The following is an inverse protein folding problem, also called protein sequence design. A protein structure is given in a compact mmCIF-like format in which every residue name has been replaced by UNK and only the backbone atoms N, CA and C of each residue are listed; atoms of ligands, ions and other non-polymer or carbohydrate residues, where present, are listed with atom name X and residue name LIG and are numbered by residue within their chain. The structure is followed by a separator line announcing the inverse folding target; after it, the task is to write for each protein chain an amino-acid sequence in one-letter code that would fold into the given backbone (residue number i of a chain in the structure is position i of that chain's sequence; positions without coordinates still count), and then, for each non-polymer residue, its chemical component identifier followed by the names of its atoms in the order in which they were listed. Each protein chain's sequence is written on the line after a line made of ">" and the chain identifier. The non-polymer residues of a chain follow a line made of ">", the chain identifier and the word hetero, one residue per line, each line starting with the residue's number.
data_IF_078262515603
#
_entry.id   IF_078262515603
#
_cell.length_a   1.000
_cell.length_b   1.000
_cell.length_c   1.000
_cell.angle_alpha   90.00
_cell.angle_beta   90.00
_cell.angle_gamma   90.00
#
_symmetry.space_group_name_H-M   'P 1'
#
loop_
_entity.id
_entity.type
_entity.pdbx_description
1 polymer ?
#
# COMPACT_ATOMS: atom_id res chain seq x y z
N UNK A 1 -31.49 -5.08 -14.16
CA UNK A 1 -30.12 -5.45 -14.41
C UNK A 1 -28.97 -5.16 -13.51
N UNK A 2 -28.78 -6.49 -13.47
CA UNK A 2 -27.70 -6.59 -12.13
C UNK A 2 -26.18 -5.78 -12.41
N UNK A 3 -25.66 -4.98 -11.42
CA UNK A 3 -24.60 -4.04 -11.37
C UNK A 3 -22.94 -4.95 -11.12
N UNK A 4 -22.34 -5.26 -12.20
CA UNK A 4 -21.30 -5.68 -12.10
C UNK A 4 -20.41 -4.43 -11.55
N UNK A 5 -20.49 -4.93 -9.65
CA UNK A 5 -18.97 -3.77 -9.43
C UNK A 5 -17.88 -3.87 -9.53
N UNK A 6 -17.07 -5.22 -9.61
CA UNK A 6 -15.73 -5.42 -10.42
C UNK A 6 -15.75 -4.82 -11.39
N UNK A 7 -16.43 -5.55 -12.43
CA UNK A 7 -16.18 -4.95 -13.78
C UNK A 7 -16.01 -3.36 -13.81
N UNK A 8 -16.98 -2.45 -12.97
CA UNK A 8 -17.35 -1.36 -12.88
C UNK A 8 -15.70 -0.67 -12.50
N UNK A 9 -15.31 -1.09 -11.16
CA UNK A 9 -14.12 -1.05 -10.68
C UNK A 9 -12.69 -1.21 -11.53
N UNK A 10 -12.50 -2.20 -12.13
CA UNK A 10 -11.53 -2.65 -12.67
C UNK A 10 -11.15 -1.47 -14.08
N UNK A 11 -12.32 -1.27 -14.43
CA UNK A 11 -12.54 -0.52 -15.60
C UNK A 11 -11.86 1.21 -15.21
N UNK A 12 -12.64 1.68 -14.57
CA UNK A 12 -12.09 2.90 -13.74
C UNK A 12 -10.59 3.42 -13.28
N UNK A 13 -10.29 1.50 -12.55
CA UNK A 13 -8.99 1.54 -12.10
C UNK A 13 -7.93 1.78 -13.30
N UNK A 14 -8.18 0.77 -14.20
CA UNK A 14 -7.45 0.64 -15.70
C UNK A 14 -7.17 2.25 -16.36
N UNK A 15 -8.11 2.80 -16.55
CA UNK A 15 -8.27 3.94 -17.22
C UNK A 15 -7.29 5.12 -16.82
N UNK A 16 -7.40 5.34 -14.99
CA UNK A 16 -6.74 6.15 -14.13
C UNK A 16 -5.13 5.49 -14.60
N UNK A 17 -4.96 4.54 -14.46
CA UNK A 17 -3.23 4.14 -14.69
C UNK A 17 -2.69 4.22 -16.22
N UNK A 18 -3.89 3.74 -16.99
CA UNK A 18 -3.31 4.12 -18.59
C UNK A 18 -3.58 5.98 -18.40
N UNK A 19 -4.29 6.33 -18.32
CA UNK A 19 -4.03 7.84 -18.40
C UNK A 19 -3.18 9.14 -17.55
N UNK A 20 -2.13 7.97 -16.72
CA UNK A 20 -1.23 8.67 -15.65
C UNK A 20 -2.28 10.10 -14.41
N UNK A 21 -3.69 9.48 -14.17
CA UNK A 21 -4.65 10.83 -13.68
C UNK A 21 -3.66 11.50 -12.40
N UNK A 22 -2.84 10.53 -11.68
CA UNK A 22 -2.08 10.84 -10.46
C UNK A 22 -1.04 11.07 -10.89
N UNK A 23 -0.29 10.78 -11.92
CA UNK A 23 1.16 11.25 -11.65
C UNK A 23 1.23 12.88 -11.96
N UNK A 24 2.04 13.71 -11.14
CA UNK A 24 2.25 14.46 -10.75
C UNK A 24 3.88 15.37 -10.96
N UNK A 25 3.56 16.09 -12.10
CA UNK A 25 5.02 17.10 -12.45
C UNK A 25 4.83 18.41 -12.14
N UNK A 26 5.60 19.55 -11.65
CA UNK A 26 5.89 20.32 -11.97
C UNK A 26 5.19 21.43 -12.76
N UNK A 27 4.27 22.01 -12.49
CA UNK A 27 3.12 23.56 -13.96
C UNK A 27 3.10 24.03 -12.97
N UNK A 28 1.93 25.35 -13.79
CA UNK A 28 1.72 27.01 -12.92
C UNK A 28 0.62 26.91 -12.42
N UNK A 29 0.18 24.89 -12.31
CA UNK A 29 -1.27 25.52 -11.18
C UNK A 29 -0.98 25.72 -9.50
N UNK A 30 -1.55 26.02 -8.80
CA UNK A 30 -1.74 26.21 -7.69
C UNK A 30 -1.33 24.47 -7.08
N UNK A 31 -0.08 24.21 -5.88
CA UNK A 31 0.40 23.32 -5.57
C UNK A 31 -0.36 23.02 -4.64
N UNK A 32 -0.29 21.18 -4.34
CA UNK A 32 -0.63 20.95 -2.86
C UNK A 32 -0.10 19.49 -2.69
N UNK A 33 1.57 19.42 -1.74
CA UNK A 33 1.29 18.65 -1.03
C UNK A 33 0.67 17.45 -0.02
N UNK A 34 0.15 16.19 -0.22
CA UNK A 34 -0.42 15.71 0.91
C UNK A 34 0.34 14.02 1.27
N UNK A 35 -0.01 14.22 2.23
CA UNK A 35 1.36 12.77 2.89
C UNK A 35 0.42 12.30 3.89
N UNK A 36 0.59 10.96 4.15
CA UNK A 36 0.33 10.21 5.31
C UNK A 36 1.43 9.60 6.03
N UNK A 37 1.12 8.59 7.18
CA UNK A 37 2.10 7.82 7.88
C UNK A 37 2.36 7.00 6.91
N UNK A 38 3.38 6.61 6.42
CA UNK A 38 4.27 5.66 6.01
C UNK A 38 4.08 3.92 6.69
N UNK A 39 3.24 3.04 5.99
CA UNK A 39 2.95 1.70 6.61
C UNK A 39 4.52 0.61 7.14
N UNK A 40 4.99 0.37 7.93
CA UNK A 40 5.44 -0.75 8.03
C UNK A 40 4.99 -2.04 7.10
N UNK A 41 6.19 -2.40 6.32
CA UNK A 41 5.93 -3.71 5.30
C UNK A 41 5.82 -4.54 6.42
N UNK A 42 5.14 -5.43 7.54
CA UNK A 42 5.82 -6.38 7.84
C UNK A 42 4.61 -7.40 8.32
N UNK A 43 2.92 -6.94 7.51
CA UNK A 43 1.92 -7.30 7.75
C UNK A 43 0.91 -7.02 6.92
N UNK A 44 -0.28 -7.68 6.07
CA UNK A 44 -0.99 -7.28 5.13
C UNK A 44 -1.37 -6.11 6.29
N UNK A 45 -2.26 -5.00 5.13
CA UNK A 45 -3.18 -3.85 6.11
C UNK A 45 -4.48 -4.43 6.08
N UNK A 46 -5.03 -3.86 7.11
CA UNK A 46 -6.54 -3.68 7.92
C UNK A 46 -6.96 -2.46 7.17
N UNK A 47 -8.15 -2.74 7.81
CA UNK A 47 -9.32 -1.68 7.38
C UNK A 47 -9.30 -0.27 7.85
N UNK A 48 -8.80 -0.55 9.50
CA UNK A 48 -7.68 0.79 10.38
C UNK A 48 -6.87 1.37 9.80
N UNK A 49 -5.90 0.53 8.79
CA UNK A 49 -4.87 1.17 7.24
C UNK A 49 -6.07 1.98 6.42
N UNK A 50 -6.89 1.04 6.01
CA UNK A 50 -7.39 1.71 4.83
C UNK A 50 -8.32 3.28 4.90
N UNK A 51 -8.94 3.19 6.55
CA UNK A 51 -9.68 4.44 6.71
C UNK A 51 -8.31 5.74 6.78
N UNK A 52 -7.17 5.60 7.16
CA UNK A 52 -6.30 6.50 7.18
C UNK A 52 -5.83 7.05 5.80
N UNK A 53 -5.75 6.23 4.60
CA UNK A 53 -4.92 6.44 3.27
C UNK A 53 -6.53 6.86 2.69
N UNK A 54 -7.51 6.37 2.91
CA UNK A 54 -9.27 7.07 2.17
C UNK A 54 -8.90 8.10 2.52
N UNK A 55 -8.94 8.86 4.31
CA UNK A 55 -8.77 9.70 4.16
C UNK A 55 -8.32 11.06 3.42
N UNK A 56 -6.85 10.93 3.20
CA UNK A 56 -5.78 11.13 2.34
C UNK A 56 -6.21 11.78 1.15
N UNK A 57 -6.80 10.32 0.63
CA UNK A 57 -7.11 9.83 -0.96
C UNK A 57 -8.18 10.67 -1.17
N UNK A 58 -9.22 10.85 -0.93
CA UNK A 58 -10.42 11.86 -0.50
C UNK A 58 -9.94 13.51 -0.84
N UNK A 59 -9.15 13.74 0.17
CA UNK A 59 -8.51 15.11 0.10
C UNK A 59 -7.64 15.45 -1.12
N UNK A 60 -6.79 14.46 -1.56
CA UNK A 60 -6.24 14.56 -2.77
C UNK A 60 -7.08 14.82 -4.06
N UNK A 61 -8.15 13.98 -4.42
CA UNK A 61 -9.08 14.05 -4.97
C UNK A 61 -9.65 15.27 -5.26
N UNK A 62 -10.70 15.77 -3.92
CA UNK A 62 -10.59 17.00 -3.92
C UNK A 62 -10.26 18.32 -4.36
N UNK A 63 -8.84 18.37 -3.89
CA UNK A 63 -8.17 19.26 -4.63
C UNK A 63 -7.66 19.18 -6.23
N UNK A 64 -7.95 17.87 -6.48
CA UNK A 64 -7.80 17.92 -8.19
C UNK A 64 -8.61 18.35 -8.79
N UNK A 65 -10.16 18.01 -7.84
CA UNK A 65 -11.09 18.77 -8.46
C UNK A 65 -11.13 19.95 -8.75
N UNK A 66 -10.46 21.04 -7.49
CA UNK A 66 -10.42 22.38 -7.35
C UNK A 66 -9.71 22.63 -8.51
N UNK A 67 -8.77 22.37 -9.03
CA UNK A 67 -7.35 22.48 -10.19
C UNK A 67 -6.03 23.08 -9.75
N UNK A 68 -6.26 22.18 -8.15
CA UNK A 68 -4.46 22.28 -8.04
C UNK A 68 -3.83 20.97 -8.59
N UNK A 69 -2.59 21.14 -8.66
CA UNK A 69 -1.66 20.14 -8.84
C UNK A 69 -1.25 19.63 -7.34
N UNK A 70 -2.25 18.17 -7.28
CA UNK A 70 -1.28 17.33 -5.90
C UNK A 70 -0.63 16.42 -6.06
N UNK A 71 0.29 16.64 -5.30
CA UNK A 71 1.41 15.50 -5.07
C UNK A 71 1.01 14.64 -3.63
N UNK A 72 0.42 13.07 -4.22
CA UNK A 72 0.40 12.11 -3.06
C UNK A 72 1.21 11.44 -3.17
N UNK A 73 2.06 11.02 -2.61
CA UNK A 73 3.01 9.97 -2.74
C UNK A 73 3.05 8.76 -1.75
N UNK A 74 3.66 7.81 -1.88
CA UNK A 74 3.34 6.74 -1.01
C UNK A 74 4.93 5.77 -0.59
N UNK A 75 5.56 6.03 0.55
CA UNK A 75 6.69 5.49 0.70
C UNK A 75 6.49 4.30 1.63
N UNK A 76 7.04 3.33 1.98
CA UNK A 76 7.26 2.09 3.08
C UNK A 76 8.33 2.31 4.18
N UNK A 77 8.41 2.10 5.36
CA UNK A 77 9.07 2.33 6.18
C UNK A 77 9.95 1.01 7.04
N UNK A 78 10.86 0.84 5.96
CA UNK A 78 11.61 -0.07 5.93
C UNK A 78 12.49 -0.59 7.68
N UNK A 79 12.96 0.69 8.39
CA UNK A 79 13.53 0.71 9.10
C UNK A 79 12.91 0.40 10.22
N UNK A 80 13.76 -0.16 11.54
CA UNK A 80 12.63 0.08 12.92
C UNK A 80 13.00 -1.22 13.18
N UNK A 81 12.30 -1.52 14.46
CA UNK A 81 12.25 -2.65 15.77
C UNK A 81 11.07 -3.60 15.12
N UNK A 82 9.83 -3.28 14.36
CA UNK A 82 8.67 -4.18 13.91
C UNK A 82 9.34 -5.13 12.78
N UNK A 83 9.95 -4.71 12.31
CA UNK A 83 10.50 -5.68 11.03
C UNK A 83 11.74 -6.70 11.23
N UNK A 84 12.76 -6.11 12.28
CA UNK A 84 13.44 -6.43 12.80
C UNK A 84 13.38 -7.89 13.74
N UNK A 85 12.33 -7.33 14.78
CA UNK A 85 11.30 -7.98 15.74
C UNK A 85 11.12 -9.26 14.87
N UNK A 86 10.20 -9.08 14.06
CA UNK A 86 9.20 -10.34 13.40
C UNK A 86 10.78 -11.50 12.73
N UNK A 87 11.90 -10.93 12.46
CA UNK A 87 12.97 -11.90 11.58
C UNK A 87 13.39 -12.79 13.02
N UNK A 88 13.61 -11.93 13.60
CA UNK A 88 14.46 -12.70 15.00
C UNK A 88 13.37 -13.70 15.55
N UNK A 89 12.25 -13.48 15.60
CA UNK A 89 11.07 -14.73 15.55
C UNK A 89 11.27 -15.58 15.23
N UNK A 90 11.24 -15.33 13.83
CA UNK A 90 11.34 -16.42 12.58
C UNK A 90 12.31 -17.55 13.07
N UNK A 91 13.76 -16.52 12.95
CA UNK A 91 14.97 -17.40 13.73
C UNK A 91 15.17 -18.16 14.89
N UNK A 92 14.23 -18.01 15.65
CA UNK A 92 13.72 -19.05 16.56
C UNK A 92 12.99 -19.83 16.43
N UNK A 93 12.26 -20.06 15.64
CA UNK A 93 11.12 -20.12 14.94
C UNK A 93 9.81 -20.75 16.13
N UNK A 94 9.39 -19.42 16.32
CA UNK A 94 8.39 -18.81 16.56
C UNK A 94 7.43 -19.26 16.07
N UNK A 95 6.36 -20.38 17.00
CA UNK A 95 5.49 -21.57 16.15
C UNK A 95 4.15 -20.23 15.74
N UNK A 96 3.85 -19.56 16.56
CA UNK A 96 2.77 -18.70 16.75
C UNK A 96 2.57 -17.92 15.56
N UNK A 97 4.12 -16.76 15.32
CA UNK A 97 3.90 -16.09 14.30
C UNK A 97 4.32 -16.70 13.06
N UNK A 98 4.96 -18.08 12.87
CA UNK A 98 4.89 -19.12 11.77
C UNK A 98 3.56 -19.64 11.13
N UNK A 99 2.82 -19.54 12.09
CA UNK A 99 1.08 -20.37 12.04
C UNK A 99 0.29 -18.78 11.47
N UNK A 100 0.71 -17.84 11.93
CA UNK A 100 0.11 -16.39 11.53
C UNK A 100 0.20 -16.17 9.95
N UNK A 101 1.48 -16.36 9.94
CA UNK A 101 1.82 -16.01 8.88
C UNK A 101 1.61 -17.26 7.50
N UNK A 102 1.07 -18.52 7.51
CA UNK A 102 0.39 -19.31 7.04
C UNK A 102 -0.80 -19.18 6.98
N UNK A 103 -1.79 -19.05 8.31
CA UNK A 103 -3.20 -19.23 8.12
C UNK A 103 -4.13 -18.01 8.19
N UNK A 104 -2.81 -17.07 8.34
CA UNK A 104 -3.68 -15.72 8.40
C UNK A 104 -3.27 -14.72 7.22
N UNK A 105 -2.32 -14.89 6.99
CA UNK A 105 -1.66 -13.68 5.72
C UNK A 105 -1.39 -14.25 4.71
N UNK A 106 -1.39 -16.10 4.93
CA UNK A 106 -1.02 -16.80 3.17
C UNK A 106 -0.20 -16.30 2.90
N UNK A 107 0.93 -16.58 3.64
CA UNK A 107 2.31 -16.80 3.00
C UNK A 107 2.83 -17.88 2.53
N UNK A 108 3.34 -18.01 1.42
CA UNK A 108 3.45 -19.48 0.87
C UNK A 108 4.89 -19.81 2.25
N UNK A 109 5.11 -21.17 2.35
CA UNK A 109 5.70 -21.85 2.67
C UNK A 109 7.54 -21.54 3.10
N UNK A 110 7.70 -21.34 1.28
CA UNK A 110 9.22 -21.22 1.13
C UNK A 110 9.55 -19.53 1.29
N UNK A 111 8.20 -18.71 1.57
CA UNK A 111 8.52 -17.46 1.41
C UNK A 111 8.84 -17.39 3.47
N UNK A 112 8.31 -18.17 4.10
CA UNK A 112 8.49 -18.23 5.30
C UNK A 112 9.89 -18.25 5.84
N UNK A 113 10.71 -19.19 4.92
CA UNK A 113 11.72 -19.20 5.52
C UNK A 113 12.76 -18.38 5.09
N UNK A 114 12.30 -17.41 4.22
CA UNK A 114 13.24 -16.37 3.53
C UNK A 114 13.28 -15.47 4.93
N UNK A 115 12.07 -15.40 5.59
CA UNK A 115 11.84 -14.19 6.76
C UNK A 115 12.85 -14.26 7.80
N UNK A 116 13.86 -14.90 7.84
CA UNK A 116 15.05 -14.62 8.56
C UNK A 116 15.40 -13.63 8.44
N UNK A 117 15.25 -13.16 7.02
CA UNK A 117 16.01 -12.00 6.57
C UNK A 117 15.10 -10.82 6.49
N UNK A 118 15.26 -9.78 7.49
CA UNK A 118 14.34 -9.00 7.43
C UNK A 118 14.27 -8.15 6.22
N UNK A 119 14.46 -7.58 5.27
CA UNK A 119 14.78 -6.83 3.75
C UNK A 119 13.55 -8.28 3.20
N UNK A 120 13.41 -9.38 3.31
CA UNK A 120 12.63 -10.28 2.90
C UNK A 120 11.44 -10.39 3.48
N UNK A 121 11.12 -9.79 4.78
CA UNK A 121 9.73 -9.81 5.01
C UNK A 121 9.69 -8.63 4.04
N UNK A 122 9.83 -7.32 4.47
CA UNK A 122 9.65 -6.12 3.92
C UNK A 122 9.17 -6.23 2.57
N UNK A 123 10.06 -6.28 1.95
CA UNK A 123 9.88 -6.74 0.65
C UNK A 123 8.44 -7.39 0.02
N UNK A 124 8.31 -8.52 0.85
CA UNK A 124 6.93 -9.12 0.21
C UNK A 124 5.79 -8.50 1.07
N UNK A 125 5.78 -7.87 1.87
CA UNK A 125 4.67 -6.94 2.67
C UNK A 125 4.33 -5.83 1.93
N UNK A 126 5.52 -4.93 1.22
CA UNK A 126 5.30 -4.22 0.33
C UNK A 126 4.81 -3.96 -0.73
N UNK A 127 5.01 -5.54 -1.43
CA UNK A 127 4.23 -5.63 -2.69
C UNK A 127 2.47 -6.18 -2.43
N UNK A 128 2.72 -6.79 -1.36
CA UNK A 128 1.25 -7.10 -0.59
C UNK A 128 0.52 -5.71 -0.48
N UNK A 129 1.22 -5.00 0.02
CA UNK A 129 0.40 -3.62 0.78
C UNK A 129 -0.07 -2.73 -0.36
N UNK A 130 0.91 -2.60 -1.69
CA UNK A 130 0.78 -1.67 -2.37
C UNK A 130 -0.10 -2.13 -3.71
N UNK A 131 -0.34 -3.47 -3.51
CA UNK A 131 -1.20 -4.07 -4.66
C UNK A 131 -2.55 -3.77 -4.00
N UNK A 132 -2.75 -4.36 -2.56
CA UNK A 132 -3.83 -3.76 -2.02
C UNK A 132 -4.38 -2.08 -1.98
N UNK A 133 -3.77 -1.44 -1.88
CA UNK A 133 -3.52 0.01 -2.11
C UNK A 133 -4.06 0.37 -3.89
N UNK A 134 -3.46 -0.06 -4.56
CA UNK A 134 -3.88 -0.19 -6.18
C UNK A 134 -4.97 -0.74 -5.81
N UNK A 135 -5.56 -1.89 -5.58
CA UNK A 135 -6.76 -2.41 -5.67
C UNK A 135 -7.55 -1.59 -5.14
N UNK A 136 -7.52 -0.86 -3.78
CA UNK A 136 -8.51 0.28 -3.27
C UNK A 136 -9.03 1.73 -4.34
N UNK A 137 -7.89 1.64 -5.36
CA UNK A 137 -7.80 2.59 -6.23
C UNK A 137 -7.78 4.00 -5.43
N UNK A 138 -6.67 4.22 -4.76
CA UNK A 138 -5.81 5.20 -4.22
C UNK A 138 -5.27 5.96 -5.74
N UNK A 139 -5.26 7.22 -5.17
CA UNK A 139 -5.10 8.34 -6.31
C UNK A 139 -3.07 8.60 -6.12
N UNK A 140 -2.70 7.60 -5.70
CA UNK A 140 -0.85 7.31 -5.07
C UNK A 140 -0.42 7.91 -6.98
N UNK A 141 0.84 9.08 -6.46
CA UNK A 141 1.96 9.03 -7.49
C UNK A 141 2.52 7.76 -6.98
N UNK A 142 2.96 6.84 -7.65
CA UNK A 142 3.65 5.39 -7.29
C UNK A 142 5.26 5.98 -7.82
N UNK A 143 5.09 7.05 -8.37
CA UNK A 143 6.18 7.59 -8.81
C UNK A 143 7.21 8.20 -7.69
N UNK A 144 6.86 8.63 -6.51
CA UNK A 144 7.53 8.80 -5.71
C UNK A 144 7.97 8.31 -4.38
#
# INVERSE_FOLDING_TARGET
>A
MELNWNQIDDKWRSKWYEAKDFETDPNDKPKKFITVAYPYPNSPQHIGHGRTYTLADVHSRYYRMKGFNVLFPMGFHYTGTPILGMSKRVQANDEELIEAFKNLYNVPEEKIKEFVDPVKIADYFHEEIKAGMIEMGYSIDWRR
#
